data_IF_206296010077
#
_entry.id   IF_206296010077
#
_cell.length_a   1.000
_cell.length_b   1.000
_cell.length_c   1.000
_cell.angle_alpha   90.00
_cell.angle_beta   90.00
_cell.angle_gamma   90.00
#
_symmetry.space_group_name_H-M   'P 1'
#
loop_
_entity.id
_entity.type
_entity.pdbx_description
1 polymer ?
#
# COMPACT_ATOMS: atom_id res chain seq x y z
N UNK A 1 51.86 -5.95 -48.52
CA UNK A 1 50.52 -6.47 -48.84
C UNK A 1 50.22 -7.77 -49.50
N UNK A 2 49.45 -8.67 -48.95
CA UNK A 2 47.98 -9.00 -48.65
C UNK A 2 47.43 -9.08 -47.69
N UNK A 3 46.47 -8.35 -47.39
CA UNK A 3 44.79 -8.01 -47.47
C UNK A 3 44.37 -9.54 -45.91
N UNK A 4 43.98 -8.72 -44.85
CA UNK A 4 42.91 -8.98 -43.83
C UNK A 4 42.33 -10.33 -44.39
N UNK A 5 41.53 -11.42 -43.74
CA UNK A 5 40.68 -11.47 -43.42
C UNK A 5 40.56 -12.54 -42.19
N UNK A 6 39.52 -11.54 -41.40
CA UNK A 6 38.75 -11.67 -40.15
C UNK A 6 37.87 -12.70 -40.21
N UNK A 7 38.09 -13.76 -39.48
CA UNK A 7 36.79 -14.99 -39.54
C UNK A 7 35.61 -14.48 -39.29
N UNK A 8 34.54 -14.34 -40.19
CA UNK A 8 33.29 -14.17 -40.04
C UNK A 8 32.48 -13.83 -38.76
N UNK A 9 31.91 -13.27 -38.03
CA UNK A 9 31.35 -13.57 -36.99
C UNK A 9 30.11 -14.28 -37.30
N UNK A 10 30.31 -15.13 -36.65
CA UNK A 10 28.89 -16.25 -36.81
C UNK A 10 27.69 -15.64 -36.76
N UNK A 11 26.53 -16.19 -37.35
CA UNK A 11 25.34 -15.20 -36.51
C UNK A 11 24.90 -15.56 -35.01
N UNK A 12 24.99 -14.95 -34.35
CA UNK A 12 24.72 -15.40 -32.71
C UNK A 12 23.02 -15.81 -33.01
N UNK A 13 23.17 -17.23 -33.00
CA UNK A 13 21.43 -18.18 -32.92
C UNK A 13 21.31 -17.33 -31.89
N UNK A 14 20.32 -16.74 -31.98
CA UNK A 14 19.58 -16.06 -31.11
C UNK A 14 18.86 -17.35 -30.11
N UNK A 15 18.82 -17.36 -28.93
CA UNK A 15 19.06 -18.66 -28.28
C UNK A 15 17.94 -19.00 -27.52
N UNK A 16 17.04 -19.88 -28.06
CA UNK A 16 15.81 -20.41 -28.24
C UNK A 16 16.07 -20.73 -26.56
N UNK A 17 17.41 -21.58 -25.79
CA UNK A 17 17.36 -21.78 -24.98
C UNK A 17 17.58 -20.11 -24.09
N UNK A 18 17.77 -19.22 -24.14
CA UNK A 18 17.89 -17.90 -22.96
C UNK A 18 16.19 -17.61 -23.06
N UNK A 19 15.54 -18.38 -23.85
CA UNK A 19 14.01 -17.89 -23.51
C UNK A 19 13.63 -18.47 -22.54
N UNK A 20 13.91 -19.81 -22.20
CA UNK A 20 13.89 -20.90 -21.15
C UNK A 20 14.14 -21.34 -19.95
N UNK A 21 15.26 -20.61 -20.35
CA UNK A 21 15.77 -19.99 -19.17
C UNK A 21 15.71 -18.84 -18.22
N UNK A 22 15.25 -17.62 -19.15
CA UNK A 22 14.63 -16.75 -18.54
C UNK A 22 13.11 -17.40 -17.97
N UNK A 23 12.80 -18.02 -18.72
CA UNK A 23 11.02 -18.31 -17.82
C UNK A 23 11.31 -19.25 -16.90
N UNK A 24 11.92 -19.91 -16.62
CA UNK A 24 12.30 -20.86 -15.64
C UNK A 24 13.00 -19.75 -14.28
N UNK A 25 13.95 -19.04 -14.54
CA UNK A 25 14.22 -17.54 -13.40
C UNK A 25 12.48 -16.91 -12.85
N UNK A 26 12.04 -16.89 -13.95
CA UNK A 26 10.87 -16.21 -13.53
C UNK A 26 9.80 -17.16 -12.95
N UNK A 27 9.46 -18.21 -13.42
CA UNK A 27 9.31 -18.81 -12.12
C UNK A 27 9.47 -19.62 -11.21
N UNK A 28 11.14 -19.63 -10.70
CA UNK A 28 11.24 -19.84 -9.35
C UNK A 28 11.24 -18.63 -8.59
N UNK A 29 11.57 -17.89 -9.47
CA UNK A 29 10.94 -16.57 -8.15
C UNK A 29 8.99 -16.11 -7.52
N UNK A 30 8.58 -16.55 -8.77
CA UNK A 30 7.63 -16.42 -8.30
C UNK A 30 7.20 -17.48 -7.46
N UNK A 31 7.53 -18.77 -7.52
CA UNK A 31 7.44 -19.65 -6.60
C UNK A 31 8.02 -19.66 -5.44
N UNK A 32 8.76 -18.95 -5.25
CA UNK A 32 9.56 -18.27 -4.18
C UNK A 32 8.53 -17.40 -3.31
N UNK A 33 8.20 -15.91 -4.10
CA UNK A 33 6.95 -15.09 -3.66
C UNK A 33 5.82 -15.91 -3.01
N UNK A 34 5.63 -16.58 -3.55
CA UNK A 34 4.40 -17.61 -3.42
C UNK A 34 4.39 -18.75 -2.40
N UNK A 35 5.93 -19.24 -1.69
CA UNK A 35 6.13 -20.27 -0.83
C UNK A 35 6.10 -19.41 0.71
N UNK A 36 6.62 -17.73 0.47
CA UNK A 36 6.45 -16.61 1.22
C UNK A 36 5.29 -16.46 1.66
N UNK A 37 4.57 -15.92 0.96
CA UNK A 37 2.95 -15.75 1.04
C UNK A 37 2.00 -16.75 1.84
N UNK A 38 2.75 -18.38 1.66
CA UNK A 38 1.70 -19.42 1.98
C UNK A 38 2.38 -19.90 3.34
N UNK A 39 3.34 -19.17 3.78
CA UNK A 39 4.43 -19.34 5.38
C UNK A 39 3.49 -18.19 6.27
N UNK A 40 3.58 -16.81 5.41
CA UNK A 40 3.07 -15.74 6.27
C UNK A 40 1.71 -16.48 7.72
N UNK A 41 2.19 -16.19 8.71
CA UNK A 41 0.80 -16.12 9.83
C UNK A 41 -0.58 -15.78 9.43
N UNK A 42 -1.30 -16.09 9.90
CA UNK A 42 -2.43 -15.66 9.83
C UNK A 42 -3.35 -15.62 11.17
N UNK A 43 -4.77 -14.57 10.63
CA UNK A 43 -5.12 -14.52 12.49
C UNK A 43 -6.81 -14.69 12.09
N UNK A 44 -7.28 -15.55 12.87
CA UNK A 44 -8.76 -16.08 12.53
C UNK A 44 -9.50 -14.39 12.47
N UNK A 45 -10.76 -14.77 11.47
CA UNK A 45 -11.79 -13.74 11.01
C UNK A 45 -12.01 -13.01 12.09
N UNK A 46 -12.67 -13.53 13.05
CA UNK A 46 -13.46 -13.27 14.36
C UNK A 46 -12.53 -12.62 15.33
N UNK A 47 -11.24 -13.10 15.51
CA UNK A 47 -10.32 -12.10 16.25
C UNK A 47 -9.97 -10.52 15.70
N UNK A 48 -9.88 -11.31 14.64
CA UNK A 48 -9.52 -9.97 13.51
C UNK A 48 -10.69 -8.84 14.03
N UNK A 49 -11.75 -9.08 13.37
CA UNK A 49 -13.25 -8.54 13.65
C UNK A 49 -13.15 -7.65 14.86
N UNK A 50 -13.27 -8.72 16.19
CA UNK A 50 -12.94 -8.32 17.57
C UNK A 50 -12.27 -7.23 17.99
N UNK A 51 -10.83 -7.10 17.30
CA UNK A 51 -9.67 -6.00 17.32
C UNK A 51 -10.07 -4.86 16.69
N UNK A 52 -10.97 -4.67 15.24
CA UNK A 52 -11.25 -3.65 14.94
C UNK A 52 -12.81 -3.18 15.11
N UNK A 53 -13.39 -4.02 16.24
CA UNK A 53 -14.75 -3.12 16.84
C UNK A 53 -14.02 -3.15 18.43
N UNK A 54 -13.26 -3.42 19.24
CA UNK A 54 -12.26 -3.06 20.19
C UNK A 54 -12.01 -1.26 19.91
N UNK A 55 -10.89 -1.53 18.76
CA UNK A 55 -10.59 -0.22 17.92
C UNK A 55 -11.31 0.99 17.99
N UNK A 56 -12.52 0.83 17.18
CA UNK A 56 -13.86 1.56 16.91
C UNK A 56 -14.32 1.78 18.20
N UNK A 57 -14.40 1.43 19.50
CA UNK A 57 -15.45 1.28 20.20
C UNK A 57 -14.39 2.46 21.94
N UNK A 58 -13.00 2.07 21.29
CA UNK A 58 -11.77 2.91 22.40
C UNK A 58 -11.73 4.20 21.98
N UNK A 59 -11.79 4.42 20.52
CA UNK A 59 -11.05 5.55 19.90
C UNK A 59 -12.41 6.54 19.58
N UNK A 60 -12.05 7.17 20.12
CA UNK A 60 -12.84 8.85 20.22
C UNK A 60 -13.13 9.32 19.00
N UNK A 61 -13.39 9.38 17.71
CA UNK A 61 -14.02 9.54 16.36
C UNK A 61 -15.26 11.16 16.54
N UNK A 62 -14.70 12.11 16.04
CA UNK A 62 -15.08 13.61 16.13
C UNK A 62 -16.24 13.56 14.86
N UNK A 63 -16.52 13.04 13.85
CA UNK A 63 -17.01 13.17 12.59
C UNK A 63 -18.07 12.30 12.72
N UNK A 64 -18.37 11.15 14.06
CA UNK A 64 -19.37 10.55 14.25
C UNK A 64 -19.70 10.70 15.41
N UNK A 65 -21.13 12.15 15.55
CA UNK A 65 -21.76 12.43 16.72
C UNK A 65 -22.57 11.33 17.15
N UNK A 66 -23.09 10.68 16.49
CA UNK A 66 -24.57 9.42 17.03
C UNK A 66 -23.59 8.53 17.90
N UNK A 67 -22.32 8.43 18.00
CA UNK A 67 -21.89 7.58 18.48
C UNK A 67 -21.35 7.99 19.42
N UNK A 68 -20.51 8.74 19.60
CA UNK A 68 -19.37 9.85 20.50
C UNK A 68 -20.14 11.49 21.17
N UNK A 69 -21.05 11.85 20.55
CA UNK A 69 -22.05 13.05 20.61
C UNK A 69 -21.08 13.97 20.46
N UNK A 70 -21.31 15.26 19.99
CA UNK A 70 -21.55 16.61 19.74
C UNK A 70 -19.73 17.13 20.35
N UNK A 71 -19.33 17.66 19.08
CA UNK A 71 -18.28 18.50 19.61
C UNK A 71 -18.57 19.23 20.99
N UNK A 72 -17.61 19.41 21.56
CA UNK A 72 -17.60 20.80 22.77
C UNK A 72 -17.40 21.77 21.81
N UNK A 73 -18.24 23.11 21.99
CA UNK A 73 -17.45 24.16 21.50
C UNK A 73 -16.00 24.97 22.21
N UNK A 74 -15.28 25.05 20.91
CA UNK A 74 -13.59 24.93 21.23
C UNK A 74 -12.87 24.25 20.94
N UNK A 75 -13.45 22.60 20.70
CA UNK A 75 -12.62 21.33 20.20
C UNK A 75 -12.71 21.53 18.79
N UNK A 76 -13.15 22.07 18.26
CA UNK A 76 -13.12 22.03 16.75
C UNK A 76 -12.42 23.28 16.01
N UNK A 77 -11.18 23.10 15.72
CA UNK A 77 -10.53 23.87 15.24
C UNK A 77 -10.87 24.91 13.75
N UNK A 78 -11.57 24.61 13.29
CA UNK A 78 -12.17 25.32 12.24
C UNK A 78 -13.66 25.73 12.20
N UNK A 79 -14.31 25.88 13.92
CA UNK A 79 -15.55 26.73 14.46
C UNK A 79 -15.23 28.19 14.30
N UNK A 80 -16.17 28.82 13.41
CA UNK A 80 -15.80 30.33 13.64
C UNK A 80 -15.71 31.10 14.99
N UNK A 81 -14.89 31.83 14.92
CA UNK A 81 -14.58 31.85 16.39
C UNK A 81 -15.98 32.97 16.70
N UNK A 82 -16.25 33.04 18.49
CA UNK A 82 -17.24 33.41 18.81
C UNK A 82 -17.59 35.06 18.73
N UNK A 83 -18.78 35.04 17.53
CA UNK A 83 -18.74 36.81 17.16
C UNK A 83 -19.15 37.38 18.47
N UNK A 84 -18.48 37.64 20.03
CA UNK A 84 -19.27 38.35 20.77
C UNK A 84 -18.40 39.74 20.75
N UNK A 85 -18.45 40.71 19.57
CA UNK A 85 -18.23 42.11 19.73
C UNK A 85 -19.56 42.93 19.80
N UNK A 86 -20.08 43.46 20.46
CA UNK A 86 -21.13 44.02 20.53
C UNK A 86 -20.73 45.26 19.74
N UNK A 87 -21.15 45.83 19.14
CA UNK A 87 -20.59 46.98 18.07
C UNK A 87 -22.04 47.48 17.44
N UNK A 88 -23.22 47.91 18.03
CA UNK A 88 -24.43 48.31 17.13
C UNK A 88 -23.51 49.67 16.53
N UNK A 89 -23.28 50.18 15.09
CA UNK A 89 -23.24 51.35 14.86
C UNK A 89 -24.17 51.91 14.65
N UNK A 90 -24.78 53.41 15.50
CA UNK A 90 -25.65 53.91 14.70
C UNK A 90 -25.60 54.62 13.46
#
# INVERSE_FOLDING_TARGET
>A
MPTNLQPEELPRRHNKNSMHELKLRRILENNARLKEDLSRPRVPVSQASLGLIRYCQDTRDPILPSVWGELKRGEDPYAPPETGCGCTIM
#
